data_IF_355426998865
#
_entry.id   IF_355426998865
#
_cell.length_a   1.000
_cell.length_b   1.000
_cell.length_c   1.000
_cell.angle_alpha   90.00
_cell.angle_beta   90.00
_cell.angle_gamma   90.00
#
_symmetry.space_group_name_H-M   'P 1'
#
loop_
_entity.id
_entity.type
_entity.pdbx_description
1 polymer ?
#
# COMPACT_ATOMS: atom_id res chain seq x y z
N UNK A 1 -1.41 22.03 -1.38
CA UNK A 1 -1.38 21.27 -2.77
C UNK A 1 -2.53 20.80 -3.13
N UNK A 2 -2.99 20.58 -4.26
CA UNK A 2 -4.50 19.95 -5.09
C UNK A 2 -3.91 17.96 -4.88
N UNK A 3 -4.59 17.32 -4.14
CA UNK A 3 -4.72 15.97 -4.58
C UNK A 3 -4.22 15.68 -5.90
N UNK A 4 -3.52 14.65 -6.55
CA UNK A 4 -3.64 14.26 -8.22
C UNK A 4 -4.67 13.89 -8.49
N UNK A 5 -5.26 13.81 -9.81
CA UNK A 5 -6.84 13.44 -10.10
C UNK A 5 -6.16 12.36 -11.52
N UNK A 6 -6.99 12.09 -12.07
CA UNK A 6 -7.25 11.04 -12.89
C UNK A 6 -6.28 9.74 -12.82
N UNK A 7 -5.50 9.54 -11.38
CA UNK A 7 -4.96 8.60 -11.52
C UNK A 7 -5.67 6.76 -11.52
N UNK A 8 -5.17 6.23 -11.89
CA UNK A 8 -5.74 5.12 -12.77
C UNK A 8 -6.25 4.07 -11.31
N UNK A 9 -6.79 3.47 -11.03
CA UNK A 9 -7.33 2.49 -9.73
C UNK A 9 -6.80 3.16 -8.25
N UNK A 10 -7.22 4.16 -8.69
CA UNK A 10 -7.31 5.16 -7.00
C UNK A 10 -8.74 5.21 -6.57
N UNK A 11 -8.82 4.82 -5.20
CA UNK A 11 -9.77 5.09 -4.47
C UNK A 11 -10.70 5.94 -4.91
N UNK A 12 -11.84 5.51 -4.39
CA UNK A 12 -12.97 6.44 -5.21
C UNK A 12 -13.49 7.18 -4.01
N UNK A 13 -12.98 6.97 -2.93
CA UNK A 13 -12.58 8.42 -1.66
C UNK A 13 -11.73 9.21 -2.01
N UNK A 14 -11.16 9.19 -2.71
CA UNK A 14 -10.25 10.08 -3.52
C UNK A 14 -8.60 10.19 -3.50
N UNK A 15 -7.69 10.45 -4.03
CA UNK A 15 -5.97 9.91 -4.24
C UNK A 15 -5.63 10.07 -2.89
N UNK A 16 -5.34 11.12 -1.77
CA UNK A 16 -5.03 11.68 -0.76
C UNK A 16 -6.37 11.48 0.38
N UNK A 17 -5.66 10.59 1.50
CA UNK A 17 -6.14 10.47 2.53
C UNK A 17 -6.72 11.04 3.90
N UNK A 18 -5.72 12.42 3.39
CA UNK A 18 -6.43 13.19 3.61
C UNK A 18 -7.47 14.89 3.19
N UNK A 19 -7.62 14.21 2.08
CA UNK A 19 -8.94 14.66 1.34
C UNK A 19 -8.26 15.32 -0.39
N UNK A 20 -9.29 16.43 -0.33
CA UNK A 20 -9.06 16.91 -1.87
C UNK A 20 -7.43 18.07 -1.96
N UNK A 21 -7.49 18.94 -0.54
CA UNK A 21 -6.94 19.82 -0.33
C UNK A 21 -5.47 19.39 1.01
N UNK A 22 -4.58 19.23 0.91
CA UNK A 22 -3.21 19.08 1.78
C UNK A 22 -2.52 20.56 1.79
N UNK A 23 -2.11 20.58 3.20
CA UNK A 23 -1.42 21.56 3.57
C UNK A 23 -0.21 21.52 3.32
N UNK A 24 0.69 22.50 3.37
CA UNK A 24 2.04 22.50 3.05
C UNK A 24 2.69 22.16 4.37
N UNK A 25 3.25 21.43 3.91
CA UNK A 25 4.63 20.73 4.64
C UNK A 25 3.63 19.49 5.05
N UNK A 26 2.65 19.28 4.64
CA UNK A 26 1.98 18.30 5.06
C UNK A 26 2.34 17.11 4.07
N UNK A 27 1.82 15.66 4.29
CA UNK A 27 1.84 14.13 3.19
C UNK A 27 0.49 14.44 2.61
N UNK A 28 0.75 14.12 1.66
CA UNK A 28 -0.38 12.78 0.96
C UNK A 28 -0.41 11.53 1.35
N UNK A 29 -1.23 11.31 1.75
CA UNK A 29 -1.22 9.73 1.73
C UNK A 29 -2.03 8.84 0.63
N UNK A 30 -1.02 8.14 -0.26
CA UNK A 30 -2.13 8.15 -1.43
C UNK A 30 -3.11 6.62 -0.99
N UNK A 31 -4.30 6.84 -1.83
CA UNK A 31 -4.65 6.26 -1.67
C UNK A 31 -5.63 5.11 -2.48
N UNK A 32 -5.48 3.78 -3.01
CA UNK A 32 -5.96 2.95 -4.64
C UNK A 32 -6.95 2.27 -3.96
N UNK A 33 -7.51 1.64 -5.23
CA UNK A 33 -8.56 0.39 -4.78
C UNK A 33 -8.48 -0.77 -4.56
N UNK A 34 -9.14 -1.41 -3.43
CA UNK A 34 -8.77 -2.88 -3.02
C UNK A 34 -8.07 -3.80 -4.28
N UNK A 35 -6.94 -4.00 -3.23
CA UNK A 35 -5.88 -4.48 -4.35
C UNK A 35 -4.98 -4.25 -4.64
N UNK A 36 -4.87 -3.00 -5.08
CA UNK A 36 -4.00 -2.18 -4.93
C UNK A 36 -3.12 -1.50 -4.24
N UNK A 37 -1.70 -1.09 -4.76
CA UNK A 37 -0.78 -0.38 -3.60
C UNK A 37 -0.57 0.49 -4.25
N UNK A 38 -0.32 2.08 -3.31
CA UNK A 38 0.29 3.14 -4.32
C UNK A 38 1.59 3.06 -3.89
N UNK A 39 2.54 3.37 -5.41
CA UNK A 39 3.53 4.21 -5.20
C UNK A 39 3.97 5.35 -5.96
N UNK A 40 4.91 6.14 -5.59
CA UNK A 40 4.94 5.80 -3.75
C UNK A 40 4.03 6.33 -2.83
N UNK A 41 3.73 5.62 -1.88
CA UNK A 41 3.06 5.55 -0.86
C UNK A 41 2.71 7.09 -0.06
N UNK A 42 3.29 7.66 -0.01
CA UNK A 42 3.46 9.23 0.11
C UNK A 42 4.12 10.10 -0.42
N UNK A 43 3.07 11.34 -0.72
CA UNK A 43 3.48 12.68 -1.43
C UNK A 43 3.45 14.10 -0.55
N UNK A 44 4.68 14.43 -0.41
CA UNK A 44 4.85 15.99 0.59
C UNK A 44 4.60 16.98 -0.54
N UNK A 45 3.49 17.35 0.61
CA UNK A 45 3.24 19.49 -0.39
C UNK A 45 4.07 20.38 0.32
N UNK A 46 4.67 20.91 -0.64
CA UNK A 46 6.07 21.59 -0.48
C UNK A 46 5.69 22.62 -1.59
N UNK A 47 5.61 23.84 -1.20
CA UNK A 47 5.11 25.08 -1.69
C UNK A 47 3.86 25.09 -2.67
N UNK A 48 3.07 24.23 -2.39
CA UNK A 48 1.90 24.34 -3.32
C UNK A 48 1.82 22.73 -4.26
N UNK A 49 3.59 21.97 -4.02
CA UNK A 49 3.09 21.08 -5.19
C UNK A 49 3.37 20.19 -4.67
N UNK A 50 2.66 18.62 -5.16
CA UNK A 50 3.60 17.62 -4.61
C UNK A 50 4.51 16.97 -4.98
N UNK A 51 5.27 16.34 -4.25
CA UNK A 51 6.59 16.15 -4.41
C UNK A 51 6.38 14.50 -4.00
N UNK A 52 6.36 13.69 -4.71
CA UNK A 52 6.27 13.68 -6.26
C UNK A 52 4.90 14.06 -6.93
N UNK A 53 4.98 14.31 -7.74
CA UNK A 53 3.68 15.68 -8.52
C UNK A 53 2.41 14.30 -8.55
N UNK A 54 2.54 13.09 -8.51
CA UNK A 54 1.38 11.81 -8.48
C UNK A 54 2.21 11.01 -7.97
N UNK A 55 1.11 9.71 -7.59
CA UNK A 55 2.04 8.52 -7.61
C UNK A 55 0.94 7.50 -8.43
N UNK A 56 1.16 5.64 -8.51
CA UNK A 56 0.73 5.09 -9.28
C UNK A 56 0.18 3.87 -8.51
N UNK A 57 -0.77 3.02 -8.68
CA UNK A 57 -1.52 2.12 -8.03
C UNK A 57 -0.78 1.06 -9.05
N UNK A 58 -0.44 -0.04 -8.19
CA UNK A 58 0.34 -0.93 -8.57
C UNK A 58 -0.67 -2.62 -7.87
N UNK A 59 -0.89 -3.34 -9.01
CA UNK A 59 -1.64 -4.32 -8.78
C UNK A 59 -0.71 -5.16 -7.45
N UNK A 60 -0.69 -5.53 -6.24
CA UNK A 60 -1.02 -5.94 -5.22
C UNK A 60 -0.72 -8.03 -5.37
N UNK A 61 -0.27 -8.47 -4.99
CA UNK A 61 -0.43 -9.87 -4.53
C UNK A 61 -1.13 -10.05 -3.48
N UNK A 62 -2.40 -10.66 -3.19
CA UNK A 62 -2.57 -11.04 -1.94
C UNK A 62 -1.87 -12.28 -1.13
N UNK A 63 -1.64 -11.85 0.09
CA UNK A 63 -0.97 -13.19 0.83
C UNK A 63 -1.83 -14.43 0.29
N UNK A 64 -0.95 -15.93 0.32
CA UNK A 64 -1.64 -16.46 0.92
C UNK A 64 -2.10 -17.21 1.76
N UNK A 65 -3.51 -17.82 1.84
CA UNK A 65 -4.13 -18.47 2.84
C UNK A 65 -3.26 -19.88 2.47
N UNK A 66 -2.48 -20.43 3.50
CA UNK A 66 -2.37 -21.65 3.69
C UNK A 66 -2.54 -22.36 5.29
N UNK A 67 -2.94 -24.10 5.29
CA UNK A 67 -3.07 -24.41 6.57
C UNK A 67 -1.81 -24.07 7.87
N UNK A 68 -1.65 -24.12 9.10
CA UNK A 68 -0.74 -23.91 9.72
C UNK A 68 -0.01 -22.40 10.00
N UNK A 69 -0.29 -21.32 9.09
CA UNK A 69 -0.14 -20.03 9.01
C UNK A 69 0.09 -20.03 10.42
N UNK A 70 1.40 -18.55 10.69
CA UNK A 70 1.21 -17.95 11.59
C UNK A 70 -0.16 -16.83 12.10
N UNK A 71 -0.78 -16.74 13.30
CA UNK A 71 -1.67 -16.21 13.69
C UNK A 71 -2.05 -14.66 12.90
N UNK A 72 -0.52 -14.27 12.59
CA UNK A 72 -0.92 -12.76 11.89
C UNK A 72 -0.29 -12.94 10.82
N UNK A 73 -0.44 -14.15 9.80
CA UNK A 73 -0.91 -13.79 8.36
C UNK A 73 0.52 -15.20 7.96
N UNK A 74 0.66 -15.48 6.63
CA UNK A 74 1.37 -16.37 6.01
C UNK A 74 2.54 -15.86 5.87
N UNK A 75 2.99 -14.26 5.62
CA UNK A 75 4.28 -13.71 5.24
C UNK A 75 4.57 -12.80 6.20
N UNK A 76 5.69 -12.64 6.67
CA UNK A 76 6.77 -12.37 7.68
C UNK A 76 6.54 -10.68 7.33
N UNK A 77 5.39 -9.77 8.05
CA UNK A 77 4.64 -8.67 8.07
C UNK A 77 3.65 -8.66 8.37
N UNK A 78 2.77 -9.94 8.06
CA UNK A 78 1.41 -9.98 8.45
C UNK A 78 0.73 -8.77 7.70
N UNK A 79 1.01 -8.46 6.25
CA UNK A 79 0.30 -7.98 5.10
C UNK A 79 -0.61 -8.72 4.32
N UNK A 80 -1.42 -8.37 4.49
CA UNK A 80 -2.45 -9.43 3.81
C UNK A 80 -2.27 -8.58 1.73
N UNK A 81 -1.67 -7.68 1.26
CA UNK A 81 -1.35 -7.62 0.38
C UNK A 81 0.17 -7.02 0.02
N UNK A 82 0.58 -7.76 -0.72
CA UNK A 82 2.29 -7.51 -1.04
C UNK A 82 2.34 -6.89 -2.28
N UNK A 83 3.57 -5.71 -2.06
CA UNK A 83 3.74 -5.00 -3.70
C UNK A 83 4.13 -5.56 -4.61
N UNK A 84 4.23 -5.77 -5.75
CA UNK A 84 4.94 -6.46 -6.78
C UNK A 84 5.89 -6.72 -6.57
N UNK A 85 6.88 -5.93 -6.12
CA UNK A 85 8.26 -5.79 -5.21
C UNK A 85 8.79 -6.68 -4.10
N UNK A 86 7.85 -6.75 -3.34
CA UNK A 86 8.02 -7.45 -1.88
C UNK A 86 7.68 -8.95 -2.14
N UNK A 87 9.00 -9.53 -1.18
CA UNK A 87 9.17 -10.74 -1.07
C UNK A 87 8.33 -11.28 0.38
N UNK A 88 7.41 -12.37 0.33
CA UNK A 88 6.81 -13.35 0.74
C UNK A 88 7.86 -14.10 1.52
N UNK A 89 8.35 -13.60 2.89
CA UNK A 89 8.98 -14.96 3.27
C UNK A 89 7.93 -15.78 4.71
N UNK A 90 7.85 -16.77 4.58
CA UNK A 90 6.81 -17.76 4.91
C UNK A 90 7.09 -17.78 6.91
N UNK A 91 5.65 -17.59 7.50
CA UNK A 91 5.92 -17.72 8.77
C UNK A 91 4.73 -19.03 8.89
N UNK A 92 5.11 -19.73 9.79
CA UNK A 92 4.61 -20.92 9.95
C UNK A 92 3.80 -20.70 11.54
N UNK A 93 2.97 -21.26 12.09
CA UNK A 93 2.46 -21.41 13.70
C UNK A 93 3.46 -22.42 14.15
N UNK A 94 3.42 -21.82 15.89
CA UNK A 94 4.41 -22.47 16.88
C UNK A 94 4.16 -24.20 16.66
N UNK A 95 5.38 -24.61 16.74
CA UNK A 95 5.36 -25.67 16.48
C UNK A 95 5.35 -26.52 14.95
N UNK A 96 5.19 -25.51 13.95
CA UNK A 96 5.35 -25.99 12.46
C UNK A 96 6.76 -25.73 11.89
N UNK A 97 6.91 -26.20 11.30
CA UNK A 97 8.46 -25.69 10.12
C UNK A 97 8.46 -25.95 8.68
N UNK A 98 8.41 -24.74 7.75
CA UNK A 98 8.30 -24.57 6.51
C UNK A 98 8.67 -26.01 5.97
N UNK A 99 7.78 -26.93 4.77
CA UNK A 99 8.62 -27.93 3.76
C UNK A 99 9.00 -27.13 2.44
N UNK A 100 9.83 -27.28 2.17
CA UNK A 100 10.76 -27.02 0.82
C UNK A 100 10.41 -28.60 -0.17
#
# INVERSE_FOLDING_TARGET
CRAPVGVSDASVNGSCSEGRRVKHQHNCTAQCERGYLPYPASLQCDHGLLHPKSFECKKGCFAPEVENMHPLGACAGGLELLGPDDACVAQCAEGFEPNV
#
